data_IF_960739074817
#
_entry.id   IF_960739074817
#
_cell.length_a   1.000
_cell.length_b   1.000
_cell.length_c   1.000
_cell.angle_alpha   90.00
_cell.angle_beta   90.00
_cell.angle_gamma   90.00
#
_symmetry.space_group_name_H-M   'P 1'
#
loop_
_entity.id
_entity.type
_entity.pdbx_description
1 polymer ?
#
# COMPACT_ATOMS: atom_id res chain seq x y z
N UNK A 1 -7.20 -12.47 13.97
CA UNK A 1 -5.54 -12.90 13.76
C UNK A 1 -5.29 -14.28 13.64
N UNK A 2 -4.41 -14.81 12.58
CA UNK A 2 -3.59 -16.12 12.51
C UNK A 2 -2.89 -16.42 14.44
N UNK A 3 -2.63 -15.55 15.06
CA UNK A 3 -2.24 -15.70 16.52
C UNK A 3 -0.30 -16.04 16.26
N UNK A 4 0.25 -15.01 17.18
CA UNK A 4 1.64 -15.82 17.05
C UNK A 4 2.47 -14.83 16.03
N UNK A 5 1.90 -14.42 14.65
CA UNK A 5 2.44 -14.21 13.44
C UNK A 5 3.11 -12.98 13.63
N UNK A 6 3.78 -12.93 13.03
CA UNK A 6 4.97 -11.40 13.46
C UNK A 6 4.70 -10.09 12.56
N UNK A 7 4.30 -9.03 13.65
CA UNK A 7 3.56 -7.41 12.80
C UNK A 7 1.95 -7.88 13.23
N UNK A 8 1.58 -9.15 13.58
CA UNK A 8 -0.14 -8.97 13.26
C UNK A 8 -0.64 -8.75 15.00
N UNK A 9 0.14 -9.58 16.11
CA UNK A 9 0.01 -9.75 18.13
C UNK A 9 0.13 -8.37 18.69
N UNK A 10 0.19 -6.99 17.85
CA UNK A 10 0.28 -5.24 18.35
C UNK A 10 -0.53 -5.42 19.12
N UNK A 11 -2.07 -6.04 18.65
CA UNK A 11 -3.46 -6.16 20.01
C UNK A 11 -3.42 -6.35 20.39
N UNK A 12 -2.31 -7.83 21.36
CA UNK A 12 -2.30 -8.39 22.01
C UNK A 12 -1.27 -7.45 23.33
N UNK A 13 -0.24 -7.29 22.36
CA UNK A 13 1.03 -6.57 23.00
C UNK A 13 -0.27 -5.53 23.38
N UNK A 14 -0.53 -4.56 23.12
CA UNK A 14 -1.85 -3.66 23.03
C UNK A 14 -2.22 -3.83 24.64
N UNK A 15 -2.04 -4.97 24.95
CA UNK A 15 -3.40 -5.36 25.98
C UNK A 15 -4.72 -6.02 25.59
N UNK A 16 -4.76 -6.01 24.67
CA UNK A 16 -6.21 -6.64 24.09
C UNK A 16 -6.33 -8.26 25.09
N UNK A 17 -7.69 -8.81 25.49
CA UNK A 17 -7.42 -9.77 25.90
C UNK A 17 -8.18 -11.05 24.72
N UNK A 18 -7.89 -11.63 24.55
CA UNK A 18 -8.21 -12.82 23.87
C UNK A 18 -10.13 -13.23 23.88
N UNK A 19 -10.56 -13.58 23.27
CA UNK A 19 -11.56 -14.44 22.77
C UNK A 19 -12.01 -15.88 23.18
N UNK A 20 -12.27 -15.70 24.54
CA UNK A 20 -12.13 -17.66 25.12
C UNK A 20 -13.61 -18.15 25.22
N UNK A 21 -13.53 -19.41 25.08
CA UNK A 21 -14.92 -19.79 25.77
C UNK A 21 -15.27 -19.53 26.69
N UNK A 22 -16.61 -19.46 27.05
CA UNK A 22 -16.86 -19.21 28.43
C UNK A 22 -16.68 -17.49 28.93
N UNK A 23 -16.05 -17.06 28.72
CA UNK A 23 -15.07 -15.70 28.45
C UNK A 23 -15.41 -14.63 27.24
N UNK A 24 -16.73 -13.98 26.93
CA UNK A 24 -16.64 -13.01 25.84
C UNK A 24 -16.54 -11.87 25.79
N UNK A 25 -15.46 -11.33 27.07
CA UNK A 25 -14.85 -10.12 27.46
C UNK A 25 -13.60 -9.58 26.78
N UNK A 26 -13.26 -10.23 25.93
CA UNK A 26 -12.00 -10.02 24.70
C UNK A 26 -12.22 -9.71 23.85
N UNK A 27 -11.67 -9.23 23.05
CA UNK A 27 -11.76 -8.71 21.81
C UNK A 27 -10.80 -8.86 20.54
N UNK A 28 -9.86 -9.84 21.00
CA UNK A 28 -9.57 -10.46 20.21
C UNK A 28 -9.12 -12.07 19.82
N UNK A 29 -9.67 -12.34 18.44
CA UNK A 29 -9.88 -14.04 18.39
C UNK A 29 -8.51 -14.61 17.89
N UNK A 30 -8.41 -15.22 18.46
CA UNK A 30 -7.21 -16.07 17.62
C UNK A 30 -7.98 -17.08 16.78
N UNK A 31 -8.03 -16.77 15.00
CA UNK A 31 -8.42 -17.75 13.98
C UNK A 31 -7.55 -19.04 13.90
N UNK A 32 -6.53 -19.00 14.28
CA UNK A 32 -5.35 -20.00 13.68
C UNK A 32 -5.50 -20.02 12.39
N UNK A 33 -4.27 -20.87 11.29
CA UNK A 33 -4.32 -20.75 10.15
C UNK A 33 -5.23 -21.17 9.41
N UNK A 34 -6.40 -20.44 8.98
CA UNK A 34 -7.60 -20.53 8.62
C UNK A 34 -8.19 -18.98 7.80
N UNK A 35 -7.30 -18.89 6.92
CA UNK A 35 -7.69 -17.32 6.35
C UNK A 35 -9.29 -16.63 6.35
N UNK A 36 -9.51 -17.83 5.27
CA UNK A 36 -11.12 -17.86 4.86
C UNK A 36 -12.02 -17.78 5.65
N UNK A 37 -11.79 -18.97 7.11
CA UNK A 37 -12.57 -18.66 7.75
C UNK A 37 -12.73 -17.70 8.51
N UNK A 38 -11.93 -16.66 8.89
CA UNK A 38 -11.50 -15.76 9.46
C UNK A 38 -11.74 -14.61 8.98
N UNK A 39 -11.60 -14.55 7.81
CA UNK A 39 -12.37 -13.80 6.82
C UNK A 39 -13.99 -13.91 6.77
N UNK A 40 -14.46 -14.69 6.38
CA UNK A 40 -15.68 -15.09 6.89
C UNK A 40 -16.19 -14.63 8.24
N UNK A 41 -15.73 -15.06 9.05
CA UNK A 41 -16.45 -14.64 10.72
C UNK A 41 -16.38 -13.27 10.16
N UNK A 42 -15.77 -12.58 9.77
CA UNK A 42 -15.81 -10.72 9.99
C UNK A 42 -16.42 -10.37 9.35
N UNK A 43 -16.92 -10.84 8.18
CA UNK A 43 -18.41 -10.94 7.55
C UNK A 43 -19.53 -11.16 8.16
N UNK A 44 -19.76 -12.20 9.14
CA UNK A 44 -20.60 -12.49 9.11
C UNK A 44 -21.00 -11.25 11.05
N UNK A 45 -19.65 -11.06 11.66
CA UNK A 45 -19.62 -9.78 12.37
C UNK A 45 -19.89 -8.44 11.71
N UNK A 46 -19.27 -7.75 10.37
CA UNK A 46 -19.86 -7.30 10.02
C UNK A 46 -21.36 -6.41 9.47
N UNK A 47 -21.87 -7.73 9.57
CA UNK A 47 -23.21 -8.14 9.02
C UNK A 47 -24.21 -7.78 10.05
N UNK A 48 -23.97 -8.67 11.24
CA UNK A 48 -24.23 -8.29 12.48
C UNK A 48 -24.55 -6.73 12.66
N UNK A 49 -23.71 -5.87 12.39
CA UNK A 49 -23.38 -4.66 12.95
C UNK A 49 -22.77 -4.41 14.56
N UNK A 50 -22.85 -3.25 14.56
CA UNK A 50 -22.87 -2.58 16.38
C UNK A 50 -21.09 -2.85 16.23
N UNK A 51 -20.15 -3.06 16.01
CA UNK A 51 -18.79 -3.13 16.03
C UNK A 51 -18.05 -3.15 14.69
N UNK A 52 -16.74 -2.53 14.47
CA UNK A 52 -15.60 -2.68 13.90
C UNK A 52 -15.29 -3.60 13.92
N UNK A 53 -15.23 -4.49 12.60
CA UNK A 53 -14.06 -5.39 12.80
C UNK A 53 -13.17 -5.77 11.70
N UNK A 54 -11.79 -5.99 12.47
CA UNK A 54 -10.56 -6.42 11.30
C UNK A 54 -10.16 -7.77 11.17
N UNK A 55 -9.30 -7.97 10.23
CA UNK A 55 -8.90 -9.27 10.35
C UNK A 55 -7.50 -9.40 9.58
N UNK A 56 -6.32 -9.70 10.63
CA UNK A 56 -5.12 -9.97 10.12
C UNK A 56 -4.64 -10.94 9.31
N UNK A 57 -3.73 -10.80 8.93
CA UNK A 57 -2.28 -12.05 7.99
C UNK A 57 -1.50 -11.51 7.27
N UNK A 58 -0.46 -12.35 6.39
CA UNK A 58 0.44 -11.99 5.27
C UNK A 58 -0.64 -11.58 4.43
N UNK A 59 0.20 -10.82 3.45
CA UNK A 59 -0.19 -9.89 2.44
C UNK A 59 -0.68 -11.06 1.66
N UNK A 60 0.51 -12.24 1.09
CA UNK A 60 0.49 -13.28 0.04
C UNK A 60 -0.62 -14.26 0.24
N UNK A 61 -0.98 -14.60 2.11
CA UNK A 61 -2.30 -15.32 2.42
C UNK A 61 -3.25 -14.72 1.89
N UNK A 62 -3.87 -13.38 1.64
CA UNK A 62 -5.03 -12.93 0.99
C UNK A 62 -5.64 -13.22 -0.20
N UNK A 63 -4.88 -14.60 -0.86
CA UNK A 63 -5.43 -15.27 -1.56
C UNK A 63 -6.17 -16.15 -1.29
N UNK A 64 -6.10 -16.99 0.08
CA UNK A 64 -6.76 -18.06 0.74
C UNK A 64 -7.99 -17.30 1.37
N UNK A 65 -8.13 -15.66 1.30
CA UNK A 65 -9.08 -14.87 2.19
C UNK A 65 -9.98 -14.67 0.62
N UNK A 66 -9.70 -14.66 -0.73
CA UNK A 66 -10.38 -14.37 -1.37
C UNK A 66 -11.46 -13.82 -1.87
N UNK A 67 -12.47 -15.83 -2.06
CA UNK A 67 -13.65 -15.57 -1.73
C UNK A 67 -14.22 -14.82 -0.85
N UNK A 68 -14.05 -14.87 0.47
CA UNK A 68 -14.65 -13.53 1.67
C UNK A 68 -14.52 -12.56 1.43
N UNK A 69 -13.25 -11.73 0.86
CA UNK A 69 -13.21 -10.18 0.78
C UNK A 69 -13.63 -10.19 -0.78
N UNK A 70 -13.94 -10.65 -1.29
CA UNK A 70 -14.94 -10.30 -2.44
C UNK A 70 -16.41 -10.89 -2.09
N UNK A 71 -16.75 -11.29 -1.50
CA UNK A 71 -17.86 -10.93 -0.90
C UNK A 71 -17.97 -10.06 -0.12
N UNK A 72 -17.00 -9.71 0.96
CA UNK A 72 -17.03 -8.03 1.92
C UNK A 72 -17.57 -7.40 0.27
N UNK A 73 -16.74 -7.39 -0.68
CA UNK A 73 -17.05 -6.33 -1.31
C UNK A 73 -18.48 -6.12 -2.31
N UNK A 74 -19.44 -6.81 -2.05
CA UNK A 74 -20.50 -7.91 -3.14
C UNK A 74 -21.56 -7.29 -2.08
N UNK A 75 -21.23 -7.89 -1.09
CA UNK A 75 -21.95 -7.11 0.16
C UNK A 75 -22.06 -5.98 1.37
N UNK A 76 -21.31 -5.09 0.71
CA UNK A 76 -20.79 -3.68 1.08
C UNK A 76 -20.54 -3.86 2.42
N UNK A 77 -19.64 -4.76 2.96
CA UNK A 77 -19.09 -4.94 4.66
C UNK A 77 -18.42 -4.31 4.52
N UNK A 78 -18.16 -3.27 5.85
CA UNK A 78 -16.79 -2.41 6.33
C UNK A 78 -15.45 -3.45 6.93
N UNK A 79 -15.79 -4.18 6.49
CA UNK A 79 -14.55 -5.50 6.66
C UNK A 79 -13.71 -4.81 6.58
N UNK A 80 -12.34 -4.36 7.96
CA UNK A 80 -10.84 -3.88 7.37
C UNK A 80 -9.81 -5.31 7.99
N UNK A 81 -9.16 -5.36 6.39
CA UNK A 81 -8.41 -6.39 5.98
C UNK A 81 -6.59 -6.37 6.27
N UNK A 82 -6.53 -6.29 7.41
CA UNK A 82 -5.23 -5.98 7.70
C UNK A 82 -4.09 -6.71 6.83
N UNK A 83 -3.04 -6.31 6.00
CA UNK A 83 -2.58 -7.48 5.20
C UNK A 83 -0.57 -6.73 5.25
N UNK A 84 -0.16 -7.61 6.47
CA UNK A 84 1.35 -7.26 6.11
C UNK A 84 2.49 -8.00 5.47
N UNK A 85 3.34 -7.80 5.79
CA UNK A 85 4.45 -8.35 4.61
C UNK A 85 4.37 -7.99 2.89
N UNK A 86 4.07 -6.98 2.87
CA UNK A 86 3.42 -6.48 1.77
C UNK A 86 3.86 -6.61 0.41
N UNK A 87 5.49 -6.65 0.53
CA UNK A 87 6.75 -7.37 -0.75
C UNK A 87 7.36 -8.29 -0.28
N UNK A 88 8.56 -8.56 -1.27
CA UNK A 88 9.92 -9.43 -1.40
C UNK A 88 10.64 -8.75 -0.16
N UNK A 89 10.52 -7.77 0.65
CA UNK A 89 11.28 -7.80 1.87
C UNK A 89 10.66 -8.59 3.28
N UNK A 90 9.95 -9.30 2.72
CA UNK A 90 9.66 -10.42 3.47
C UNK A 90 10.85 -11.42 3.98
N UNK A 91 11.81 -11.37 3.05
CA UNK A 91 12.68 -11.77 3.06
C UNK A 91 13.21 -13.31 2.72
N UNK A 92 13.82 -14.02 3.83
CA UNK A 92 13.94 -15.25 3.75
C UNK A 92 13.05 -16.22 3.65
N UNK A 93 11.78 -16.16 4.11
CA UNK A 93 10.59 -16.74 3.63
C UNK A 93 10.78 -17.07 2.54
N UNK A 94 11.18 -16.13 1.57
CA UNK A 94 11.40 -16.29 0.14
C UNK A 94 9.75 -16.68 -0.46
N UNK A 95 10.35 -16.96 -2.01
CA UNK A 95 9.27 -16.68 -3.15
C UNK A 95 7.25 -17.25 -2.63
N UNK A 96 7.40 -18.01 -1.53
CA UNK A 96 6.21 -18.87 -0.96
C UNK A 96 5.46 -17.54 0.06
N UNK A 97 6.08 -16.46 0.10
CA UNK A 97 5.69 -16.02 1.35
C UNK A 97 5.82 -14.21 0.58
N UNK A 98 6.22 -14.14 -0.55
CA UNK A 98 6.48 -12.66 -1.11
C UNK A 98 5.12 -12.50 -2.18
N UNK A 99 4.72 -11.54 -2.09
CA UNK A 99 3.27 -10.75 -3.06
C UNK A 99 4.20 -10.53 -4.06
N UNK A 100 3.49 -10.72 -5.03
CA UNK A 100 3.90 -9.87 -6.38
C UNK A 100 2.79 -9.47 -7.19
N UNK A 101 1.94 -10.44 -7.51
CA UNK A 101 0.48 -10.11 -7.97
C UNK A 101 -0.63 -9.42 -7.54
N UNK A 102 0.04 -9.53 -6.20
CA UNK A 102 -1.88 -9.13 -4.87
C UNK A 102 -2.02 -7.71 -5.18
N UNK A 103 -1.14 -6.85 -5.20
CA UNK A 103 -1.42 -5.57 -4.90
C UNK A 103 -2.28 -5.08 -6.23
N UNK A 104 -1.89 -5.53 -7.59
CA UNK A 104 -3.04 -5.49 -8.46
C UNK A 104 -4.32 -6.19 -8.59
N UNK A 105 -4.31 -6.94 -8.04
CA UNK A 105 -5.34 -7.97 -7.73
C UNK A 105 -6.37 -7.06 -7.12
N UNK A 106 -5.51 -6.07 -6.09
CA UNK A 106 -6.61 -5.47 -4.99
C UNK A 106 -6.71 -3.80 -6.10
N UNK A 107 -6.32 -3.60 -6.78
CA UNK A 107 -6.62 -2.36 -7.79
C UNK A 107 -7.45 -2.57 -8.91
N UNK A 108 -7.85 -3.81 -9.14
CA UNK A 108 -8.72 -4.31 -9.77
C UNK A 108 -10.42 -4.03 -8.87
N UNK A 109 -10.24 -4.52 -7.80
CA UNK A 109 -11.70 -4.53 -6.97
C UNK A 109 -11.84 -2.55 -6.80
N UNK A 110 -10.54 -2.11 -6.87
CA UNK A 110 -10.48 -0.15 -6.30
C UNK A 110 -11.40 0.39 -7.76
N UNK A 111 -10.94 -0.40 -8.86
CA UNK A 111 -11.51 0.10 -10.28
C UNK A 111 -12.98 -0.63 -10.35
N UNK A 112 -13.66 -1.88 -9.65
CA UNK A 112 -14.91 -1.99 -9.79
C UNK A 112 -15.96 -1.34 -8.66
N UNK A 113 -17.00 -0.80 -9.37
CA UNK A 113 -18.02 -0.05 -9.03
C UNK A 113 -18.99 -1.52 -8.02
N UNK A 114 -19.33 -1.50 -6.73
CA UNK A 114 -20.18 -1.74 -6.01
C UNK A 114 -21.56 -1.38 -6.73
N UNK A 115 -22.91 -2.13 -6.13
CA UNK A 115 -23.98 -1.73 -6.41
C UNK A 115 -24.85 -0.43 -6.58
N UNK A 116 -24.03 0.29 -4.99
CA UNK A 116 -24.12 1.77 -4.51
C UNK A 116 -23.55 2.38 -5.50
N UNK A 117 -22.98 2.09 -6.44
CA UNK A 117 -22.15 3.19 -7.75
C UNK A 117 -20.63 3.54 -7.07
N UNK A 118 -20.51 2.71 -5.93
CA UNK A 118 -19.12 3.38 -5.22
C UNK A 118 -18.01 2.12 -5.57
N UNK A 119 -16.83 2.21 -5.39
CA UNK A 119 -15.27 1.57 -5.32
C UNK A 119 -15.78 0.66 -4.59
N UNK A 120 -15.33 -0.88 -4.90
CA UNK A 120 -15.75 -2.01 -4.40
C UNK A 120 -14.97 -2.46 -3.45
N UNK A 121 -13.86 -1.21 -2.83
CA UNK A 121 -12.79 -2.02 -2.07
C UNK A 121 -11.71 -0.19 -1.92
N UNK A 122 -11.52 0.26 -0.94
CA UNK A 122 -10.68 1.09 -0.07
C UNK A 122 -9.50 0.35 -0.34
N UNK A 123 -8.33 0.34 -1.41
CA UNK A 123 -7.08 -0.28 -0.71
C UNK A 123 -5.83 0.41 -0.65
N UNK A 124 -4.97 0.97 0.53
CA UNK A 124 -4.19 1.79 0.96
C UNK A 124 -2.97 0.88 1.77
N UNK A 125 -2.21 1.46 0.80
CA UNK A 125 -1.21 1.27 1.12
C UNK A 125 -0.34 2.63 1.52
N UNK A 126 0.10 2.37 2.86
CA UNK A 126 0.62 4.04 2.96
C UNK A 126 2.16 3.73 3.30
N UNK A 127 3.02 4.71 2.86
CA UNK A 127 4.56 5.10 2.97
C UNK A 127 5.26 4.80 4.04
N UNK A 128 4.45 5.74 5.46
CA UNK A 128 5.46 5.90 6.51
C UNK A 128 3.95 5.83 7.79
N UNK A 129 4.89 5.46 9.27
CA UNK A 129 4.09 5.77 9.88
C UNK A 129 2.63 7.11 10.21
N UNK A 130 3.00 8.08 9.26
CA UNK A 130 2.09 9.04 9.43
C UNK A 130 1.10 8.76 8.58
N UNK A 131 0.98 8.38 7.21
CA UNK A 131 -0.08 8.06 6.25
C UNK A 131 -0.75 6.51 6.54
N UNK A 132 0.43 5.69 7.80
CA UNK A 132 -0.41 4.53 8.02
C UNK A 132 -1.84 5.27 9.41
N UNK A 133 -1.13 6.05 9.98
CA UNK A 133 -2.45 6.41 10.72
C UNK A 133 -3.55 7.72 10.01
N UNK A 134 -3.08 8.12 9.58
CA UNK A 134 -4.08 8.65 8.50
C UNK A 134 -4.99 7.66 7.94
N UNK A 135 -3.92 6.26 7.07
CA UNK A 135 -4.55 5.08 6.88
C UNK A 135 -6.07 4.30 7.59
N UNK A 136 -5.87 4.69 8.52
CA UNK A 136 -6.39 3.83 10.00
C UNK A 136 -7.48 4.60 10.07
N UNK A 137 -7.50 5.75 9.89
CA UNK A 137 -8.50 6.92 10.29
C UNK A 137 -9.71 6.85 9.13
N UNK A 138 -8.97 6.84 7.70
CA UNK A 138 -9.45 6.35 6.31
C UNK A 138 -10.98 4.83 6.70
N UNK A 139 -9.87 4.23 6.85
CA UNK A 139 -9.98 2.81 7.58
C UNK A 139 -11.95 2.56 8.15
N UNK A 140 -11.75 3.63 9.27
CA UNK A 140 -12.85 3.64 10.21
C UNK A 140 -13.60 3.94 9.94
N UNK A 141 -13.73 5.50 9.15
CA UNK A 141 -14.57 6.02 8.31
C UNK A 141 -15.49 5.65 7.68
N UNK A 142 -14.75 4.78 6.61
CA UNK A 142 -15.22 4.15 5.61
C UNK A 142 -16.12 2.57 6.20
N UNK A 143 -17.55 2.89 5.90
CA UNK A 143 -19.04 2.17 6.40
C UNK A 143 -19.14 1.52 5.18
N UNK A 144 -19.06 1.47 4.11
CA UNK A 144 -19.88 1.24 3.10
C UNK A 144 -19.47 0.05 2.29
N UNK A 145 -17.49 -0.26 2.65
CA UNK A 145 -16.98 -0.88 1.49
C UNK A 145 -15.66 -1.86 2.63
N UNK A 146 -15.61 -2.81 2.09
CA UNK A 146 -14.36 -3.26 2.85
C UNK A 146 -13.29 -2.56 2.56
N UNK A 147 -12.25 -2.13 3.79
CA UNK A 147 -10.69 -1.28 3.31
C UNK A 147 -9.50 -2.35 3.23
N UNK A 148 -8.71 -2.98 2.66
CA UNK A 148 -7.64 -2.88 2.90
C UNK A 148 -6.47 -2.20 3.14
N UNK A 149 -5.71 -2.51 4.05
CA UNK A 149 -4.42 -1.92 4.84
C UNK A 149 -2.66 -2.47 4.35
N UNK A 150 -2.43 -2.26 3.33
CA UNK A 150 -1.69 -3.36 3.00
C UNK A 150 -0.15 -2.48 3.57
N UNK A 151 0.38 -3.20 4.95
CA UNK A 151 1.64 -2.81 5.42
C UNK A 151 2.69 -3.46 5.31
N UNK A 152 3.98 -2.90 5.49
CA UNK A 152 5.35 -3.37 5.49
C UNK A 152 5.63 -4.28 6.51
N UNK A 153 6.28 -5.24 6.26
CA UNK A 153 7.32 -6.28 7.49
C UNK A 153 8.19 -5.51 8.11
N UNK A 154 9.06 -4.87 6.72
CA UNK A 154 10.47 -3.97 7.47
C UNK A 154 10.34 -2.77 8.08
N UNK A 155 10.87 -2.36 9.44
CA UNK A 155 10.81 -0.98 9.59
C UNK A 155 11.05 0.11 8.55
N UNK A 156 10.45 0.87 8.27
CA UNK A 156 10.80 2.43 7.43
C UNK A 156 10.50 3.72 8.17
N UNK A 157 11.36 4.80 7.43
CA UNK A 157 11.30 5.72 8.01
C UNK A 157 10.44 6.61 7.73
N UNK A 158 9.91 7.74 8.65
CA UNK A 158 9.44 8.61 8.25
C UNK A 158 9.52 9.86 7.00
N UNK A 159 8.56 10.32 5.97
CA UNK A 159 9.11 10.76 4.57
C UNK A 159 8.94 12.38 5.42
N UNK A 160 10.22 12.92 4.60
CA UNK A 160 10.29 13.99 4.45
C UNK A 160 8.96 15.33 4.99
N UNK A 161 9.14 15.77 5.61
CA UNK A 161 8.22 17.23 5.55
C UNK A 161 8.63 18.41 5.69
N UNK A 162 8.24 19.43 5.58
CA UNK A 162 8.25 20.90 5.49
C UNK A 162 7.20 21.68 6.56
N UNK A 163 6.66 21.06 7.50
CA UNK A 163 5.83 21.39 8.68
C UNK A 163 5.62 20.26 9.29
N UNK A 164 4.72 20.04 9.85
CA UNK A 164 4.38 18.80 10.36
C UNK A 164 3.89 17.22 9.66
N UNK A 165 4.72 16.38 9.58
CA UNK A 165 4.66 14.80 8.77
C UNK A 165 3.26 14.34 8.73
N UNK A 166 2.21 14.59 10.23
CA UNK A 166 1.19 14.19 10.11
C UNK A 166 -0.16 14.86 9.57
N UNK A 167 0.41 16.49 9.47
CA UNK A 167 -0.79 17.34 8.91
C UNK A 167 -0.37 17.07 7.42
N UNK A 168 0.84 16.85 6.82
CA UNK A 168 1.18 16.59 5.50
C UNK A 168 0.38 14.83 4.75
N UNK A 169 0.64 13.87 5.41
CA UNK A 169 -0.21 12.93 5.68
C UNK A 169 -1.39 13.19 5.35
N UNK A 170 -2.36 13.77 5.90
CA UNK A 170 -3.65 14.40 5.90
C UNK A 170 -4.07 14.20 4.31
N UNK A 171 -3.00 14.72 3.40
CA UNK A 171 -3.30 14.68 2.14
C UNK A 171 -3.35 13.59 1.14
N UNK A 172 -3.13 12.37 1.56
CA UNK A 172 -3.25 10.82 1.79
C UNK A 172 -4.54 10.63 1.44
N UNK A 173 -5.82 11.26 1.98
CA UNK A 173 -7.18 11.05 1.86
C UNK A 173 -7.47 11.77 0.49
N UNK A 174 -6.54 11.79 -0.23
CA UNK A 174 -6.85 12.24 -1.80
C UNK A 174 -6.54 11.28 -2.53
N UNK A 175 -5.84 10.06 -2.22
CA UNK A 175 -5.33 8.86 -2.80
C UNK A 175 -4.07 8.85 -3.13
N UNK A 176 -3.97 10.48 -3.97
CA UNK A 176 -1.97 10.44 -4.39
C UNK A 176 -2.03 12.04 -4.17
N UNK A 177 -0.80 12.55 -3.51
CA UNK A 177 -0.44 13.25 -3.18
C UNK A 177 1.10 13.60 -3.37
N UNK A 178 1.65 15.31 -3.08
CA UNK A 178 3.15 15.11 -3.53
C UNK A 178 3.43 15.62 -1.88
N UNK A 179 4.60 14.52 -1.86
CA UNK A 179 5.50 14.62 -0.92
C UNK A 179 6.77 15.30 -0.76
N UNK A 180 7.35 15.25 -1.89
CA UNK A 180 8.50 16.51 -1.86
C UNK A 180 8.49 16.90 -3.45
N UNK A 181 8.72 18.16 -3.62
CA UNK A 181 9.25 18.84 -4.77
C UNK A 181 10.70 19.37 -4.62
N UNK A 182 11.57 19.03 -5.97
CA UNK A 182 12.74 19.28 -5.53
C UNK A 182 12.86 20.80 -6.95
N UNK A 183 12.35 21.60 -6.74
CA UNK A 183 12.72 23.19 -7.91
C UNK A 183 11.28 23.19 -8.09
N UNK A 184 10.91 24.45 -9.14
CA UNK A 184 9.83 24.75 -9.49
C UNK A 184 9.36 23.96 -10.71
N UNK A 185 10.12 23.52 -11.57
CA UNK A 185 9.60 22.85 -12.93
C UNK A 185 10.28 21.58 -12.74
N UNK A 186 10.22 20.37 -11.90
CA UNK A 186 10.17 19.25 -12.32
C UNK A 186 10.32 18.68 -13.84
N UNK A 187 11.15 17.67 -13.90
CA UNK A 187 11.71 17.05 -15.11
C UNK A 187 11.36 15.92 -14.70
N UNK A 188 10.88 14.84 -14.02
CA UNK A 188 10.51 13.96 -13.95
C UNK A 188 9.58 13.97 -13.02
N UNK A 189 8.61 13.31 -12.88
CA UNK A 189 7.23 12.61 -11.60
C UNK A 189 7.45 11.80 -11.24
N UNK A 190 7.84 11.30 -9.80
CA UNK A 190 7.96 9.99 -9.24
C UNK A 190 7.34 9.31 -8.62
N UNK A 191 6.54 8.51 -9.22
CA UNK A 191 5.50 7.67 -8.37
C UNK A 191 5.63 6.60 -8.01
N UNK A 192 5.28 6.72 -6.54
CA UNK A 192 5.11 5.15 -5.75
C UNK A 192 4.13 4.79 -4.35
N UNK A 193 3.42 3.95 -3.95
CA UNK A 193 3.24 3.65 -2.71
C UNK A 193 4.01 2.97 -1.93
N UNK A 194 3.46 2.73 -0.69
CA UNK A 194 3.83 2.13 0.51
C UNK A 194 6.14 2.12 0.59
N UNK A 195 7.08 1.23 1.02
CA UNK A 195 8.37 1.50 1.36
C UNK A 195 8.78 2.05 0.04
N UNK A 196 8.19 2.03 -1.74
CA UNK A 196 8.89 2.09 -2.67
C UNK A 196 8.96 4.51 -2.55
N UNK A 197 8.44 4.77 -1.72
CA UNK A 197 8.16 5.84 -2.04
C UNK A 197 9.59 6.38 -0.81
N UNK A 198 10.25 6.20 0.02
CA UNK A 198 11.57 6.17 0.79
C UNK A 198 12.65 6.22 -0.84
N UNK A 199 12.67 5.32 -1.02
CA UNK A 199 13.40 4.81 -2.12
C UNK A 199 13.36 5.87 -3.45
N UNK A 200 12.33 6.20 -3.74
CA UNK A 200 12.20 7.73 -4.72
C UNK A 200 12.60 8.92 -4.19
N UNK A 201 12.90 9.29 -2.57
CA UNK A 201 13.24 10.17 -2.40
C UNK A 201 14.95 10.16 -2.04
N UNK A 202 15.16 9.17 -2.00
CA UNK A 202 16.78 9.00 -2.23
C UNK A 202 17.81 9.14 -3.67
N UNK A 203 16.35 8.66 -4.43
CA UNK A 203 16.88 8.81 -5.94
C UNK A 203 16.94 10.13 -6.49
N UNK A 204 15.30 10.88 -5.91
CA UNK A 204 15.52 12.25 -6.08
C UNK A 204 16.98 13.08 -5.59
N UNK A 205 16.71 12.55 -4.52
CA UNK A 205 18.26 13.37 -3.84
C UNK A 205 19.24 13.06 -5.01
N UNK A 206 19.51 12.19 -5.11
CA UNK A 206 21.12 12.00 -6.63
C UNK A 206 20.41 12.51 -7.62
N UNK A 207 19.40 12.63 -8.46
CA UNK A 207 19.14 13.78 -9.38
C UNK A 207 19.36 14.96 -9.70
N UNK A 208 18.96 15.62 -7.98
CA UNK A 208 19.31 16.78 -8.15
C UNK A 208 20.90 17.14 -7.76
N UNK A 209 21.60 16.31 -6.54
CA UNK A 209 23.02 16.81 -6.45
C UNK A 209 23.79 16.48 -7.80
N UNK A 210 23.83 15.29 -8.48
CA UNK A 210 24.44 14.92 -9.83
C UNK A 210 24.32 15.30 -11.01
N UNK A 211 22.93 16.16 -11.16
CA UNK A 211 22.79 16.03 -12.23
C UNK A 211 21.36 17.64 -12.42
N UNK A 212 21.44 18.11 -11.58
CA UNK A 212 20.66 19.15 -11.03
C UNK A 212 19.27 19.26 -11.89
N UNK A 213 18.79 17.97 -12.01
CA UNK A 213 17.62 17.20 -12.47
C UNK A 213 16.37 17.39 -11.33
N UNK A 214 15.74 18.76 -11.18
CA UNK A 214 14.29 18.40 -10.90
C UNK A 214 13.18 17.41 -10.51
N UNK A 215 12.89 17.42 -9.58
CA UNK A 215 11.93 15.64 -9.29
C UNK A 215 10.75 16.49 -8.57
N UNK A 216 9.69 15.78 -9.13
CA UNK A 216 8.33 15.57 -7.72
C UNK A 216 8.10 14.11 -7.49
N UNK A 217 8.06 13.84 -6.51
CA UNK A 217 7.95 12.67 -5.86
C UNK A 217 6.53 12.39 -5.24
N UNK A 218 5.74 11.94 -5.94
CA UNK A 218 4.52 11.16 -5.41
C UNK A 218 4.14 10.01 -4.57
N UNK A 219 3.43 10.01 -3.26
CA UNK A 219 2.82 8.78 -2.34
C UNK A 219 1.10 8.56 -3.09
N UNK A 220 1.53 6.96 -3.94
CA UNK A 220 -0.11 7.61 -4.30
C UNK A 220 -1.08 5.76 -3.32
N UNK A 221 -0.94 6.47 -2.12
CA UNK A 221 -1.52 5.41 -1.22
C UNK A 221 -3.06 4.64 -1.83
N UNK A 222 -3.62 5.44 -2.98
CA UNK A 222 -4.98 4.49 -3.71
C UNK A 222 -5.00 5.01 -5.03
N UNK A 223 -4.87 4.41 -5.62
CA UNK A 223 -5.16 4.85 -7.04
C UNK A 223 -6.34 5.24 -7.56
N UNK A 224 -7.74 3.78 -6.52
CA UNK A 224 -9.20 4.62 -6.94
C UNK A 224 -9.70 5.54 -6.41
N UNK A 225 -8.71 6.41 -5.20
CA UNK A 225 -9.15 7.51 -4.65
C UNK A 225 -8.88 8.51 -5.62
N UNK A 226 -7.58 8.18 -5.49
CA UNK A 226 -7.35 9.53 -6.66
C UNK A 226 -7.89 9.70 -7.88
N UNK A 227 -8.20 9.17 -8.52
CA UNK A 227 -8.93 8.54 -9.94
C UNK A 227 -10.12 9.32 -9.74
N UNK A 228 -10.58 9.65 -8.32
CA UNK A 228 -12.20 10.07 -8.34
C UNK A 228 -11.82 11.60 -7.84
N UNK A 229 -10.96 12.22 -7.83
CA UNK A 229 -10.14 13.29 -7.40
C UNK A 229 -10.45 14.28 -8.89
N UNK A 230 -10.87 15.61 -9.09
CA UNK A 230 -10.98 16.70 -9.87
C UNK A 230 -9.68 16.65 -10.69
N UNK A 231 -9.66 16.47 -12.18
CA UNK A 231 -8.72 16.63 -13.21
C UNK A 231 -7.95 17.75 -13.12
N UNK A 232 -8.39 18.66 -12.42
CA UNK A 232 -7.27 19.73 -11.59
C UNK A 232 -6.21 19.45 -11.05
N UNK A 233 -6.97 18.67 -9.58
CA UNK A 233 -5.88 17.87 -8.65
C UNK A 233 -5.02 17.09 -9.32
N UNK A 234 -5.66 15.75 -10.34
CA UNK A 234 -4.75 15.20 -11.02
C UNK A 234 -3.66 15.48 -11.83
N UNK A 235 -3.82 17.06 -12.54
CA UNK A 235 -2.82 17.29 -13.24
C UNK A 235 -1.84 18.11 -12.28
N UNK A 236 -2.27 18.87 -11.02
CA UNK A 236 -1.46 19.36 -10.18
C UNK A 236 -0.27 18.00 -9.65
N UNK A 237 -0.78 16.99 -9.66
CA UNK A 237 0.05 15.87 -8.86
C UNK A 237 0.81 15.19 -9.51
N UNK A 238 -0.09 15.03 -11.12
CA UNK A 238 0.98 13.88 -11.78
C UNK A 238 0.70 15.07 -13.18
N UNK A 239 0.65 15.88 -13.34
CA UNK A 239 1.17 16.38 -14.95
C UNK A 239 0.85 15.65 -15.93
N UNK A 240 0.28 15.79 -16.73
CA UNK A 240 0.93 14.53 -17.97
C UNK A 240 1.54 14.97 -19.21
N UNK A 241 2.11 16.56 -19.04
CA UNK A 241 3.12 16.67 -19.85
C UNK A 241 4.47 16.55 -19.43
N UNK A 242 4.90 15.56 -18.01
CA UNK A 242 5.98 15.75 -17.42
C UNK A 242 5.87 14.02 -17.65
N UNK A 243 7.31 13.45 -18.20
CA UNK A 243 7.81 11.94 -18.04
C UNK A 243 7.35 11.40 -16.44
N UNK A 244 6.97 10.27 -16.73
CA UNK A 244 6.45 9.93 -15.51
C UNK A 244 7.81 8.24 -14.93
N UNK A 245 8.17 8.48 -13.44
CA UNK A 245 8.89 7.11 -13.14
C UNK A 245 7.89 6.60 -12.21
N UNK A 246 7.58 4.91 -12.56
CA UNK A 246 6.71 4.62 -11.18
C UNK A 246 7.76 3.61 -10.37
N UNK A 247 7.41 3.22 -9.02
CA UNK A 247 8.07 2.15 -8.63
C UNK A 247 7.86 1.62 -7.44
N UNK A 248 7.61 -0.16 -8.12
CA UNK A 248 6.68 -1.00 -7.53
C UNK A 248 6.92 -2.41 -7.03
N UNK A 249 7.24 -2.47 -5.24
CA UNK A 249 7.37 -3.77 -5.43
C UNK A 249 6.97 -5.50 -5.76
N UNK A 250 5.64 -4.90 -6.24
CA UNK A 250 4.50 -5.63 -7.24
C UNK A 250 5.14 -5.59 -8.53
N UNK A 251 4.12 -6.27 -9.35
CA UNK A 251 4.06 -6.13 -11.03
C UNK A 251 3.64 -5.17 -11.34
N UNK A 252 4.43 -4.54 -12.09
CA UNK A 252 4.42 -2.89 -13.14
C UNK A 252 3.40 -2.78 -13.16
N UNK A 253 2.32 -3.19 -14.22
CA UNK A 253 0.80 -3.20 -14.53
C UNK A 253 -0.41 -2.39 -12.86
N UNK A 254 0.57 -2.59 -11.86
CA UNK A 254 0.01 -2.02 -10.73
C UNK A 254 0.35 -0.63 -10.64
N UNK A 255 0.90 -0.27 -11.28
CA UNK A 255 1.01 1.48 -11.69
C UNK A 255 1.18 1.79 -12.98
N UNK A 256 1.09 1.14 -13.64
CA UNK A 256 0.35 1.94 -15.35
C UNK A 256 -0.89 2.88 -15.62
N UNK A 257 -1.82 2.68 -14.82
CA UNK A 257 -3.03 3.87 -14.35
C UNK A 257 -2.18 5.12 -14.57
N UNK A 258 -1.52 5.29 -13.30
CA UNK A 258 -0.44 6.40 -12.87
C UNK A 258 0.19 6.57 -14.11
N UNK A 259 0.93 6.30 -14.31
CA UNK A 259 2.25 6.11 -15.20
C UNK A 259 1.86 6.85 -16.62
N UNK A 260 1.19 6.01 -16.98
CA UNK A 260 0.85 6.39 -18.61
C UNK A 260 1.86 4.88 -19.24
N UNK A 261 1.13 5.51 -20.74
CA UNK A 261 2.13 4.71 -21.64
C UNK A 261 2.96 4.96 -22.12
N UNK A 262 3.53 6.30 -21.68
CA UNK A 262 5.16 7.55 -22.25
C UNK A 262 6.06 7.35 -20.60
N UNK A 263 5.29 6.68 -19.96
CA UNK A 263 6.73 6.69 -18.93
C UNK A 263 6.87 5.33 -18.64
N UNK A 264 8.48 5.11 -17.04
CA UNK A 264 8.73 4.08 -17.12
C UNK A 264 8.33 3.47 -15.64
N UNK A 265 8.18 2.23 -15.97
CA UNK A 265 8.12 1.61 -14.58
C UNK A 265 9.03 0.51 -14.17
N UNK A 266 9.46 0.67 -13.18
CA UNK A 266 10.48 -0.38 -12.50
C UNK A 266 9.48 -1.44 -11.37
N UNK A 267 9.49 -2.70 -11.80
CA UNK A 267 8.54 -3.43 -10.77
C UNK A 267 9.21 -5.28 -10.96
N UNK A 268 8.68 -5.44 -10.41
CA UNK A 268 9.42 -7.29 -9.78
C UNK A 268 7.86 -7.75 -10.61
N UNK A 269 8.67 -8.47 -11.79
CA UNK A 269 7.77 -9.32 -12.53
C UNK A 269 7.93 -10.84 -12.86
N UNK A 270 8.67 -11.21 -11.70
CA UNK A 270 8.87 -12.58 -11.50
C UNK A 270 8.61 -12.90 -10.21
N UNK A 271 8.36 -13.94 -9.56
CA UNK A 271 8.57 -14.36 -8.28
C UNK A 271 10.15 -14.42 -7.28
N UNK A 272 9.96 -13.88 -6.25
CA UNK A 272 10.61 -13.36 -5.48
C UNK A 272 12.24 -15.23 -5.02
N UNK A 273 13.05 -14.09 -4.69
CA UNK A 273 14.47 -15.06 -3.96
C UNK A 273 14.29 -15.01 -2.32
N UNK A 274 14.39 -16.40 -1.33
CA UNK A 274 14.92 -16.53 -0.47
C UNK A 274 16.09 -15.57 -0.15
N UNK A 275 16.30 -14.49 0.37
CA UNK A 275 17.47 -13.66 1.03
C UNK A 275 16.92 -12.62 2.40
N UNK A 276 18.22 -11.81 2.81
CA UNK A 276 18.01 -11.34 3.30
C UNK A 276 17.78 -9.60 2.74
N UNK A 277 16.28 -9.32 3.40
CA UNK A 277 15.75 -7.68 2.76
C UNK A 277 16.93 -6.94 1.96
N UNK A 278 18.07 -6.59 2.71
CA UNK A 278 19.14 -6.01 2.16
C UNK A 278 19.47 -6.61 0.96
N UNK A 279 19.78 -7.96 0.82
CA UNK A 279 20.24 -8.44 -0.47
C UNK A 279 19.43 -8.12 -1.69
N UNK A 280 17.95 -8.47 -1.34
CA UNK A 280 17.03 -8.77 -2.19
C UNK A 280 16.52 -7.30 -2.50
N UNK A 281 16.97 -5.95 -2.15
CA UNK A 281 16.91 -4.31 -2.48
C UNK A 281 17.87 -4.63 -3.20
N UNK A 282 19.45 -4.67 -3.36
CA UNK A 282 20.22 -4.70 -4.60
C UNK A 282 19.91 -5.72 -5.29
N UNK A 283 19.68 -6.83 -5.48
CA UNK A 283 19.13 -7.76 -6.63
C UNK A 283 18.00 -7.10 -7.60
N UNK A 284 17.24 -6.86 -6.99
CA UNK A 284 15.98 -6.23 -7.69
C UNK A 284 15.77 -4.85 -8.07
N UNK A 285 16.65 -3.79 -7.81
CA UNK A 285 17.25 -3.03 -7.95
C UNK A 285 16.34 -1.93 -7.12
N UNK A 286 15.86 -1.92 -6.12
CA UNK A 286 15.19 -1.03 -5.44
C UNK A 286 16.40 -0.42 -4.21
N UNK A 287 17.65 -0.20 -4.69
CA UNK A 287 18.10 1.22 -4.05
C UNK A 287 17.70 2.22 -5.04
N UNK A 288 18.18 3.48 -4.28
CA UNK A 288 17.99 4.96 -4.67
C UNK A 288 19.12 5.29 -5.71
N UNK A 289 20.40 4.58 -5.71
CA UNK A 289 21.14 3.87 -6.68
C UNK A 289 20.88 3.70 -8.09
N UNK A 290 20.14 2.46 -8.01
CA UNK A 290 19.55 1.78 -9.01
C UNK A 290 18.78 2.48 -9.83
N UNK A 291 17.28 2.88 -8.94
CA UNK A 291 16.54 3.70 -9.58
C UNK A 291 16.86 5.31 -9.69
N UNK A 292 17.86 5.84 -9.41
CA UNK A 292 18.33 6.97 -10.01
C UNK A 292 19.28 6.82 -11.53
N UNK A 293 19.84 5.92 -11.37
CA UNK A 293 20.45 5.29 -13.30
C UNK A 293 19.36 4.97 -13.91
N UNK A 294 18.40 3.93 -13.24
CA UNK A 294 16.77 3.85 -14.62
C UNK A 294 16.02 5.36 -15.14
N UNK A 295 16.45 5.79 -14.28
CA UNK A 295 15.72 7.66 -14.63
C UNK A 295 16.78 8.21 -15.64
N UNK A 296 17.88 8.40 -15.49
CA UNK A 296 18.84 9.03 -16.06
C UNK A 296 18.72 8.53 -17.36
N UNK A 297 18.85 7.04 -17.64
CA UNK A 297 18.66 6.52 -18.77
C UNK A 297 17.15 7.17 -19.67
N UNK A 298 16.25 6.58 -18.62
CA UNK A 298 14.69 6.95 -19.48
C UNK A 298 14.67 8.33 -20.21
N UNK A 299 15.41 9.40 -18.97
CA UNK A 299 15.71 10.52 -19.47
C UNK A 299 16.87 11.17 -20.56
N UNK A 300 17.44 10.68 -21.29
CA UNK A 300 18.75 9.76 -22.01
C UNK A 300 19.96 10.85 -21.76
N UNK A 301 20.21 11.11 -20.07
CA UNK A 301 21.01 11.78 -19.34
C UNK A 301 22.47 10.73 -19.26
#
# INVERSE_FOLDING_TARGET
DLSNSDKTDGFIKGGARNLVKGDFSGKFLQAGVAELTMAAICNGIALHGGIHVACATFFVFSDYMKPAFRLSALMQMPVKYIWTHDAFRVGEDGPTHQPIEHEAQLRLLEKMQNHAGKMSMLALRPADAAETSVAWKMAMENTETPTALVLSRQNINDLPAVTDRYTEALKAEKGAYIVQKNGENPKVILIASGSEVATLIDAAKLLLERKGIASQVVSAISEGLFRQQPTAYQEEVIPASTPHFGLTAGLSVTLEGLVGCNGKIHGVNHFGYSAPAKVLDEKFGFTGEFVYNEICEMLGK
#
